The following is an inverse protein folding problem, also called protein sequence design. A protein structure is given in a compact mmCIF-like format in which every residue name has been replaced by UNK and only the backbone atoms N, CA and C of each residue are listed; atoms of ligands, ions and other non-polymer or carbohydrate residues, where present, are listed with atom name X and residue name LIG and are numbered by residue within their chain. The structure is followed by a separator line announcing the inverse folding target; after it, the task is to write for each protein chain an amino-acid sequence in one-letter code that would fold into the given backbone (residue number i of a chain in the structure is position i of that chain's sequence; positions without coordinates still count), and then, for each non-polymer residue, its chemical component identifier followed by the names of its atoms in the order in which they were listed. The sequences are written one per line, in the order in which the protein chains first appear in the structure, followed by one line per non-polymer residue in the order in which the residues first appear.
data_IF_642314970181
#
_entry.id   IF_642314970181
#
_cell.length_a   1.000
_cell.length_b   1.000
_cell.length_c   1.000
_cell.angle_alpha   90.00
_cell.angle_beta   90.00
_cell.angle_gamma   90.00
#
_symmetry.space_group_name_H-M   'P 1'
#
loop_
_entity.id
_entity.type
_entity.pdbx_description
1 polymer ?
#
# COMPACT_ATOMS: atom_id res chain seq x y z
N UNK A 1 -17.49 -42.99 -22.59
CA UNK A 1 -17.21 -41.82 -23.04
C UNK A 1 -15.39 -41.45 -22.57
N UNK A 2 -14.86 -42.12 -23.34
CA UNK A 2 -13.47 -42.00 -23.08
C UNK A 2 -12.79 -41.55 -23.95
N UNK A 3 -12.61 -41.60 -25.34
CA UNK A 3 -12.29 -41.16 -26.08
C UNK A 3 -12.17 -40.07 -26.76
N UNK A 4 -12.44 -38.87 -26.03
CA UNK A 4 -12.55 -37.22 -26.53
C UNK A 4 -11.26 -36.76 -26.04
N UNK A 5 -11.16 -37.46 -24.38
CA UNK A 5 -9.65 -36.74 -23.87
C UNK A 5 -8.24 -37.02 -24.71
N UNK A 6 -8.22 -37.89 -25.28
CA UNK A 6 -7.20 -38.56 -25.84
C UNK A 6 -6.58 -37.49 -26.79
N UNK A 7 -6.97 -36.43 -27.31
CA UNK A 7 -7.03 -35.57 -28.64
C UNK A 7 -6.40 -34.46 -27.90
N UNK A 8 -5.27 -33.56 -28.75
CA UNK A 8 -4.12 -32.82 -28.60
C UNK A 8 -4.74 -31.40 -28.25
N UNK A 9 -5.97 -31.56 -29.23
CA UNK A 9 -7.18 -30.61 -29.57
C UNK A 9 -7.39 -30.12 -28.01
N UNK A 10 -8.57 -31.32 -27.79
CA UNK A 10 -8.99 -31.16 -26.39
C UNK A 10 -7.81 -31.07 -25.29
N UNK A 11 -7.05 -31.59 -25.03
CA UNK A 11 -5.79 -31.27 -23.99
C UNK A 11 -5.42 -29.97 -24.50
N UNK A 12 -5.08 -29.05 -25.53
CA UNK A 12 -5.07 -27.61 -25.80
C UNK A 12 -5.89 -26.83 -25.37
N UNK A 13 -7.35 -27.17 -25.67
CA UNK A 13 -8.76 -26.03 -24.66
C UNK A 13 -8.43 -26.33 -23.16
N UNK A 14 -8.12 -27.56 -22.88
CA UNK A 14 -8.16 -27.82 -21.29
C UNK A 14 -7.47 -26.74 -20.49
N UNK A 15 -6.25 -26.53 -20.81
CA UNK A 15 -5.29 -26.05 -20.56
C UNK A 15 -5.40 -24.59 -20.83
N UNK A 16 -5.79 -23.97 -21.95
CA UNK A 16 -6.28 -23.16 -22.58
C UNK A 16 -7.22 -21.99 -21.61
N UNK A 17 -8.11 -23.36 -21.46
CA UNK A 17 -9.52 -22.80 -20.54
C UNK A 17 -8.37 -22.39 -18.87
N UNK A 18 -7.98 -23.58 -18.19
CA UNK A 18 -7.61 -23.92 -17.28
C UNK A 18 -6.44 -22.99 -16.55
N UNK A 19 -5.41 -22.40 -17.47
CA UNK A 19 -4.55 -21.72 -17.62
C UNK A 19 -4.59 -20.51 -16.52
N UNK A 20 -5.44 -19.53 -17.52
CA UNK A 20 -5.77 -18.42 -17.64
C UNK A 20 -6.08 -17.93 -16.21
N UNK A 21 -6.94 -18.65 -15.41
CA UNK A 21 -7.35 -18.14 -14.07
C UNK A 21 -6.61 -18.31 -13.17
N UNK A 22 -5.64 -19.29 -13.23
CA UNK A 22 -4.68 -20.04 -12.20
C UNK A 22 -3.96 -18.52 -12.36
N UNK A 23 -3.30 -18.25 -13.40
CA UNK A 23 -2.09 -17.58 -13.15
C UNK A 23 -2.72 -16.33 -12.89
N UNK A 24 -3.62 -15.92 -13.41
CA UNK A 24 -4.36 -14.65 -12.62
C UNK A 24 -4.34 -14.29 -11.09
N UNK A 25 -5.09 -15.67 -10.85
CA UNK A 25 -5.11 -15.61 -9.14
C UNK A 25 -4.01 -15.83 -8.47
N UNK A 26 -2.77 -16.64 -8.74
CA UNK A 26 -1.79 -16.67 -8.40
C UNK A 26 0.04 -15.64 -8.43
N UNK A 27 -0.39 -15.12 -9.62
CA UNK A 27 0.51 -14.29 -9.99
C UNK A 27 0.09 -12.48 -10.23
N UNK A 28 -0.77 -12.57 -11.23
CA UNK A 28 -1.31 -10.94 -11.40
C UNK A 28 -1.82 -10.32 -10.30
N UNK A 29 -2.70 -11.16 -9.16
CA UNK A 29 -3.37 -10.41 -8.31
C UNK A 29 -2.69 -10.26 -6.96
N UNK A 30 -1.84 -10.91 -6.94
CA UNK A 30 -0.60 -11.02 -5.75
C UNK A 30 0.46 -9.53 -6.25
N UNK A 31 0.95 -9.71 -7.43
CA UNK A 31 1.48 -8.42 -8.21
C UNK A 31 1.31 -6.91 -7.84
N UNK A 32 -0.55 -7.21 -8.31
CA UNK A 32 -1.32 -6.12 -8.31
C UNK A 32 -1.12 -5.11 -6.90
N UNK A 33 -1.55 -6.53 -5.91
CA UNK A 33 -1.52 -5.93 -4.43
C UNK A 33 -0.34 -5.62 -3.79
N UNK A 34 0.60 -6.35 -4.14
CA UNK A 34 2.31 -5.58 -3.55
C UNK A 34 2.84 -4.41 -4.34
N UNK A 35 2.69 -4.17 -5.78
CA UNK A 35 2.42 -2.88 -6.09
C UNK A 35 1.86 -1.59 -5.33
N UNK A 36 0.40 -1.76 -4.97
CA UNK A 36 -0.09 -0.91 -3.96
C UNK A 36 0.34 -0.80 -2.71
N UNK A 37 1.07 -1.78 -2.19
CA UNK A 37 1.63 -1.79 -1.04
C UNK A 37 2.86 -0.85 -1.16
N UNK A 38 3.47 -1.19 -2.00
CA UNK A 38 5.10 -0.44 -2.31
C UNK A 38 4.48 1.06 -2.53
N UNK A 39 4.05 1.37 -3.42
CA UNK A 39 3.32 3.22 -3.31
C UNK A 39 2.94 3.95 -2.19
N UNK A 40 2.54 2.61 -1.11
CA UNK A 40 1.54 3.25 -0.19
C UNK A 40 3.61 3.60 1.03
N UNK A 41 4.14 2.67 1.22
CA UNK A 41 5.15 2.44 1.90
C UNK A 41 6.28 3.64 1.31
N UNK A 42 6.51 3.99 0.16
CA UNK A 42 6.60 4.87 -0.30
C UNK A 42 6.64 6.19 0.13
N UNK A 43 5.28 6.05 -0.19
CA UNK A 43 4.44 7.95 0.21
C UNK A 43 4.83 7.61 1.75
N UNK A 44 4.63 6.62 2.34
CA UNK A 44 5.29 7.32 4.32
C UNK A 44 6.73 7.01 4.22
N UNK A 45 7.49 7.06 3.25
CA UNK A 45 8.72 7.19 3.43
C UNK A 45 9.12 8.78 3.55
N UNK A 46 8.17 9.16 2.30
CA UNK A 46 9.01 10.66 1.54
C UNK A 46 7.95 11.58 2.69
N UNK A 47 6.96 11.35 3.30
CA UNK A 47 6.31 12.17 4.62
C UNK A 47 6.94 12.03 5.52
N UNK A 48 7.85 10.70 5.85
CA UNK A 48 8.45 10.87 7.09
C UNK A 48 10.14 11.57 7.37
N UNK A 49 10.35 12.07 5.48
CA UNK A 49 11.62 12.35 5.15
C UNK A 49 11.55 13.57 5.42
N UNK A 50 10.00 14.68 4.97
CA UNK A 50 9.75 15.67 5.06
C UNK A 50 9.30 15.95 5.85
N UNK A 51 8.73 15.76 7.21
CA UNK A 51 8.62 15.94 8.41
C UNK A 51 10.01 16.03 9.25
N UNK A 52 11.03 15.06 9.10
CA UNK A 52 12.18 15.09 9.46
C UNK A 52 13.13 16.34 9.07
N UNK A 53 13.24 16.89 8.11
CA UNK A 53 13.69 18.26 7.33
C UNK A 53 12.64 19.40 7.87
N UNK A 54 11.68 19.29 7.84
CA UNK A 54 11.41 20.51 8.42
C UNK A 54 11.33 20.64 10.09
N UNK A 55 11.13 19.58 10.70
CA UNK A 55 11.97 19.41 12.22
C UNK A 55 13.22 20.00 11.89
N UNK A 56 14.23 19.74 11.42
CA UNK A 56 15.25 20.03 11.14
C UNK A 56 15.45 21.90 10.91
N UNK A 57 15.24 22.46 9.99
CA UNK A 57 15.17 23.44 9.56
C UNK A 57 14.56 24.47 10.93
N UNK A 58 13.19 24.08 11.57
CA UNK A 58 12.72 24.63 12.91
C UNK A 58 14.16 24.35 13.77
N UNK A 59 14.55 23.47 14.50
CA UNK A 59 15.48 23.32 15.57
C UNK A 59 16.49 24.28 14.81
N UNK A 60 17.05 25.06 13.79
CA UNK A 60 18.31 25.71 13.10
C UNK A 60 17.55 27.11 13.03
N UNK A 61 16.56 27.49 13.02
CA UNK A 61 15.96 28.95 13.43
C UNK A 61 15.31 29.10 14.90
N UNK A 62 15.96 28.16 15.72
CA UNK A 62 15.36 28.08 17.39
C UNK A 62 14.43 27.81 17.83
N UNK A 63 13.21 26.88 16.89
CA UNK A 63 12.15 26.92 17.52
C UNK A 63 12.14 26.07 18.54
N UNK A 64 11.56 25.96 19.81
CA UNK A 64 11.59 25.08 20.52
C UNK A 64 10.47 23.96 20.30
N UNK A 65 10.65 22.64 20.63
CA UNK A 65 10.10 21.56 20.31
C UNK A 65 8.54 21.39 20.50
N UNK A 66 8.32 22.13 21.76
CA UNK A 66 6.82 22.98 22.22
C UNK A 66 5.62 23.67 21.08
N UNK A 67 6.33 23.91 20.32
CA UNK A 67 5.80 25.30 19.59
C UNK A 67 5.47 24.28 18.35
N UNK A 68 5.82 23.28 18.04
CA UNK A 68 5.76 22.49 16.47
C UNK A 68 5.72 21.72 16.16
N UNK A 69 4.47 21.74 15.56
CA UNK A 69 3.59 20.72 14.81
C UNK A 69 2.82 19.26 15.54
N UNK A 70 2.20 19.46 16.27
CA UNK A 70 1.36 18.20 16.21
C UNK A 70 1.04 17.65 15.09
N UNK A 71 1.58 15.96 14.97
CA UNK A 71 0.71 15.60 13.27
C UNK A 71 -0.39 15.46 13.55
N UNK A 72 -0.81 15.30 12.13
CA UNK A 72 -2.09 15.83 11.61
C UNK A 72 -3.23 14.30 12.75
N UNK A 73 -2.44 12.98 13.01
CA UNK A 73 -2.75 12.43 13.57
C UNK A 73 -3.27 12.37 15.05
N UNK A 74 -2.92 13.60 15.35
CA UNK A 74 -3.36 13.75 17.11
C UNK A 74 -3.95 15.17 16.94
N UNK A 75 -4.01 15.86 16.11
CA UNK A 75 -5.01 16.87 16.25
C UNK A 75 -6.46 16.85 16.53
N UNK A 76 -6.92 15.19 15.71
CA UNK A 76 -8.14 14.91 16.12
C UNK A 76 -8.49 14.73 17.34
N UNK A 77 -7.49 14.44 18.18
CA UNK A 77 -7.44 14.05 19.93
C UNK A 77 -7.15 15.49 20.51
N UNK A 78 -6.55 16.61 20.16
CA UNK A 78 -6.14 17.36 20.41
C UNK A 78 -7.55 18.55 21.10
N UNK A 79 -8.31 18.59 19.59
CA UNK A 79 -9.85 19.20 19.49
C UNK A 79 -10.70 18.58 20.88
N UNK A 80 -10.71 17.17 20.50
CA UNK A 80 -11.27 15.95 21.53
C UNK A 80 -11.50 16.73 23.14
N UNK A 81 -10.42 17.14 23.49
CA UNK A 81 -9.88 17.04 24.84
C UNK A 81 -9.84 18.52 24.93
N UNK A 82 -10.13 19.15 24.46
CA UNK A 82 -10.37 20.77 24.44
C UNK A 82 -11.49 21.04 24.38
N UNK A 83 -12.80 20.37 23.73
CA UNK A 83 -14.26 20.60 23.91
C UNK A 83 -14.81 19.80 25.59
N UNK A 84 -13.80 18.90 26.34
CA UNK A 84 -14.15 18.42 27.48
C UNK A 84 -14.16 19.45 28.80
N UNK A 85 -13.76 20.51 28.74
CA UNK A 85 -14.25 21.35 29.81
C UNK A 85 -14.67 22.91 29.72
#
# INVERSE_FOLDING_TARGET
MSALLKTPTAIGLLTGLALPPIIARFVVFPAYVQSKYDDVDDLKHNVNYLGWHVKLLEEAQGLSESEVLVPISNQRIHESLLSRW
#
